data_IF_903336574518
#
_entry.id   IF_903336574518
#
_cell.length_a   1.000
_cell.length_b   1.000
_cell.length_c   1.000
_cell.angle_alpha   90.00
_cell.angle_beta   90.00
_cell.angle_gamma   90.00
#
_symmetry.space_group_name_H-M   'P 1'
#
loop_
_entity.id
_entity.type
_entity.pdbx_description
1 polymer ?
#
# COMPACT_ATOMS: atom_id res chain seq x y z
N UNK A 1 18.28 18.55 6.66
CA UNK A 1 17.37 17.91 6.70
C UNK A 1 17.01 16.44 6.11
N UNK A 2 17.19 15.37 6.17
CA UNK A 2 16.94 13.74 5.58
C UNK A 2 15.93 13.45 5.51
N UNK A 3 15.09 13.11 4.21
CA UNK A 3 13.97 12.61 4.44
C UNK A 3 14.48 11.09 3.96
N UNK A 4 13.77 10.18 4.80
CA UNK A 4 14.03 8.73 5.50
C UNK A 4 13.14 7.91 4.72
N UNK A 5 11.84 8.41 4.78
CA UNK A 5 10.68 8.02 4.13
C UNK A 5 10.26 8.17 3.09
N UNK A 6 9.57 7.40 2.09
CA UNK A 6 9.27 7.72 0.72
C UNK A 6 7.68 7.18 0.46
N UNK A 7 6.83 7.46 0.23
CA UNK A 7 5.50 6.99 0.11
C UNK A 7 4.86 6.42 -1.57
N UNK A 8 4.44 5.79 -2.05
CA UNK A 8 4.57 5.18 -3.36
C UNK A 8 2.73 4.75 -2.93
N UNK A 9 2.33 6.16 -3.76
CA UNK A 9 0.62 5.39 -3.49
C UNK A 9 -0.39 5.83 -5.06
N UNK A 10 -1.57 4.97 -5.29
CA UNK A 10 -2.28 4.86 -6.59
C UNK A 10 -3.46 3.96 -6.39
N UNK A 11 -4.13 3.99 -7.56
CA UNK A 11 -5.66 3.06 -7.46
C UNK A 11 -4.51 2.43 -8.05
N UNK A 12 -5.17 0.48 -7.75
CA UNK A 12 -5.02 -0.43 -8.38
C UNK A 12 -4.87 -0.38 -9.95
N UNK A 13 -3.37 -1.25 -10.33
CA UNK A 13 -2.99 -1.03 -11.57
C UNK A 13 -2.43 -0.16 -11.85
N UNK A 14 -2.00 1.26 -11.47
CA UNK A 14 -1.19 2.40 -11.81
C UNK A 14 0.02 2.21 -11.86
N UNK A 15 0.58 0.89 -11.26
CA UNK A 15 2.27 0.44 -11.52
C UNK A 15 3.42 0.80 -10.12
N UNK A 16 2.21 0.96 -8.92
CA UNK A 16 2.82 1.50 -7.90
C UNK A 16 3.59 0.30 -7.46
N UNK A 17 3.35 -0.95 -7.52
CA UNK A 17 4.23 -2.33 -8.06
C UNK A 17 5.83 -1.82 -8.01
N UNK A 18 5.69 -1.69 -9.59
CA UNK A 18 7.02 -1.76 -10.23
C UNK A 18 7.38 -0.39 -10.18
N UNK A 19 7.42 0.71 -9.48
CA UNK A 19 7.46 2.02 -9.54
C UNK A 19 8.27 1.49 -7.62
N UNK A 20 7.85 0.94 -7.36
CA UNK A 20 8.67 1.13 -5.63
C UNK A 20 9.74 0.08 -5.56
N UNK A 21 9.76 -1.10 -6.35
CA UNK A 21 10.58 -2.21 -6.58
C UNK A 21 11.71 -1.48 -6.98
N UNK A 22 11.57 -0.53 -8.23
CA UNK A 22 12.72 0.35 -8.52
C UNK A 22 13.42 1.60 -7.86
N UNK A 23 12.39 1.83 -7.15
CA UNK A 23 13.34 2.93 -6.45
C UNK A 23 13.41 2.13 -4.83
N UNK A 24 13.40 1.04 -4.93
CA UNK A 24 13.87 0.05 -3.50
C UNK A 24 15.16 -0.30 -4.16
N UNK A 25 15.63 -0.81 -5.55
CA UNK A 25 16.36 -1.57 -5.43
C UNK A 25 17.35 0.12 -6.01
N UNK A 26 17.45 0.91 -6.43
CA UNK A 26 18.50 1.96 -6.64
C UNK A 26 18.58 2.83 -5.41
N UNK A 27 17.72 2.93 -4.38
CA UNK A 27 17.82 3.35 -3.25
C UNK A 27 18.39 2.93 -1.95
N UNK A 28 18.31 1.28 -2.23
CA UNK A 28 18.88 0.22 -0.98
C UNK A 28 18.17 0.40 -0.05
N UNK A 29 16.68 0.99 0.14
CA UNK A 29 16.05 0.91 1.37
C UNK A 29 15.27 -0.12 1.57
N UNK A 30 14.70 0.04 3.27
CA UNK A 30 13.52 -1.01 3.26
C UNK A 30 12.48 -0.82 2.16
N UNK A 31 11.77 -2.04 2.26
CA UNK A 31 10.04 -1.67 1.57
C UNK A 31 9.25 -2.47 2.39
N UNK A 32 8.05 -1.69 2.44
CA UNK A 32 7.16 -2.13 3.27
C UNK A 32 5.75 -1.96 2.16
N UNK A 33 4.75 -2.59 2.25
CA UNK A 33 3.29 -2.88 1.52
C UNK A 33 2.67 -3.22 2.63
N UNK A 34 1.40 -2.33 2.39
CA UNK A 34 0.11 -2.21 2.92
C UNK A 34 -0.67 -3.56 3.24
N UNK A 35 -0.38 -3.91 1.78
CA UNK A 35 -1.53 -4.77 1.41
C UNK A 35 -0.99 -6.33 1.94
N UNK A 36 0.56 -6.27 2.39
CA UNK A 36 1.36 -7.49 2.94
C UNK A 36 0.63 -7.30 4.59
N UNK A 37 1.04 -5.73 5.12
CA UNK A 37 0.54 -5.54 6.30
C UNK A 37 -1.17 -6.52 7.06
N UNK A 38 -1.64 -5.75 5.62
CA UNK A 38 -2.90 -6.47 5.84
C UNK A 38 -3.31 -8.02 5.72
N UNK A 39 -2.70 -8.93 5.09
CA UNK A 39 -2.63 -10.15 5.30
C UNK A 39 -2.28 -10.41 6.87
N UNK A 40 -0.80 -10.18 7.29
CA UNK A 40 -0.06 -10.26 8.26
C UNK A 40 -1.37 -9.92 9.28
N UNK A 41 -1.96 -8.93 9.02
CA UNK A 41 -2.84 -8.71 10.44
C UNK A 41 -4.30 -9.73 10.95
N UNK A 42 -4.59 -9.83 9.10
CA UNK A 42 -5.36 -11.22 9.20
C UNK A 42 -5.27 -12.66 9.52
N UNK A 43 -4.16 -13.17 9.48
CA UNK A 43 -3.48 -14.23 9.79
C UNK A 43 -3.27 -14.70 11.45
N UNK A 44 -2.98 -13.12 11.67
CA UNK A 44 -2.75 -13.11 13.48
C UNK A 44 -4.27 -12.71 13.85
N UNK A 45 -5.18 -12.67 13.21
CA UNK A 45 -6.54 -12.96 13.63
C UNK A 45 -7.03 -14.08 13.29
N UNK A 46 -6.89 -14.96 13.01
CA UNK A 46 -7.10 -16.49 12.19
C UNK A 46 -8.49 -15.95 11.25
N UNK A 47 -8.24 -15.47 10.69
CA UNK A 47 -8.53 -14.80 8.99
C UNK A 47 -8.25 -15.18 7.94
N UNK A 48 -9.24 -15.51 7.05
CA UNK A 48 -8.76 -15.69 5.64
C UNK A 48 -8.83 -14.09 5.21
N UNK A 49 -8.37 -13.41 4.11
CA UNK A 49 -8.01 -12.44 3.72
C UNK A 49 -9.47 -11.72 3.53
N UNK A 50 -10.32 -12.41 2.90
CA UNK A 50 -11.57 -12.47 2.62
C UNK A 50 -12.09 -12.05 3.55
N UNK A 51 -12.51 -12.60 4.56
CA UNK A 51 -13.06 -12.60 6.44
C UNK A 51 -12.56 -10.84 6.87
N UNK A 52 -11.14 -10.96 6.75
CA UNK A 52 -10.29 -9.61 7.53
C UNK A 52 -11.12 -8.25 6.63
N UNK A 53 -11.21 -8.77 5.00
CA UNK A 53 -11.76 -7.30 4.42
C UNK A 53 -13.23 -7.07 4.42
N UNK A 54 -14.01 -8.05 4.73
CA UNK A 54 -15.21 -7.44 5.37
C UNK A 54 -15.52 -7.12 6.52
N UNK A 55 -14.38 -7.72 7.60
CA UNK A 55 -14.51 -7.17 9.00
C UNK A 55 -14.49 -5.64 9.09
N UNK A 56 -13.13 -5.60 8.26
CA UNK A 56 -12.78 -4.28 7.97
C UNK A 56 -13.68 -3.05 7.51
N UNK A 57 -14.75 -3.46 6.71
CA UNK A 57 -15.93 -2.55 5.99
C UNK A 57 -16.78 -2.00 7.16
N UNK A 58 -16.92 -3.13 8.16
CA UNK A 58 -17.86 -2.69 9.41
C UNK A 58 -17.31 -2.52 10.91
N UNK A 59 -15.58 -2.38 10.71
CA UNK A 59 -15.11 -2.02 11.40
C UNK A 59 -13.83 -0.87 11.19
N UNK A 60 -13.77 0.56 11.47
CA UNK A 60 -12.70 1.19 11.16
C UNK A 60 -11.64 1.46 11.51
N UNK A 61 -11.77 0.61 12.87
CA UNK A 61 -10.36 0.79 13.61
C UNK A 61 -9.11 -0.40 13.15
N UNK A 62 -9.96 -1.05 12.22
CA UNK A 62 -9.20 -1.94 10.97
C UNK A 62 -8.24 -1.16 10.82
N UNK A 63 -8.87 -0.60 9.64
CA UNK A 63 -8.00 0.47 9.09
C UNK A 63 -6.83 1.48 10.31
N UNK A 64 -7.63 2.13 11.00
CA UNK A 64 -6.90 2.54 11.80
C UNK A 64 -5.46 1.95 12.67
N UNK A 65 -6.08 0.50 12.50
CA UNK A 65 -4.05 -0.21 13.35
C UNK A 65 -3.38 -0.55 12.11
N UNK A 66 -4.16 -0.35 10.84
CA UNK A 66 -2.97 -0.90 9.35
C UNK A 66 -2.34 0.38 9.67
N UNK A 67 -2.47 1.83 9.38
CA UNK A 67 -1.78 2.96 9.73
C UNK A 67 -1.26 3.20 10.81
N UNK A 68 -1.23 2.69 12.08
CA UNK A 68 -0.58 2.58 12.99
C UNK A 68 0.92 2.00 12.76
N UNK A 69 0.29 0.39 12.44
CA UNK A 69 1.78 -0.50 12.03
C UNK A 69 2.56 0.67 10.71
N UNK A 70 1.68 0.84 9.96
CA UNK A 70 3.08 1.48 8.91
C UNK A 70 3.65 2.34 9.54
N UNK A 71 3.14 3.55 10.01
CA UNK A 71 3.67 4.70 10.76
C UNK A 71 5.22 4.14 11.89
N UNK A 72 4.35 3.14 12.42
CA UNK A 72 5.59 2.63 13.30
C UNK A 72 6.81 1.80 12.75
N UNK A 73 6.49 1.40 11.47
CA UNK A 73 7.71 0.73 10.41
C UNK A 73 8.23 1.93 9.77
N UNK A 74 7.72 3.24 9.78
CA UNK A 74 8.29 4.40 9.04
C UNK A 74 9.35 4.52 10.50
N UNK A 75 9.09 4.55 11.28
CA UNK A 75 9.87 5.14 11.94
C UNK A 75 10.71 4.66 12.73
N UNK A 76 10.20 3.30 13.04
CA UNK A 76 11.44 2.49 13.04
C UNK A 76 12.19 2.12 12.16
N UNK A 77 12.04 1.67 11.27
CA UNK A 77 12.81 1.07 10.06
C UNK A 77 13.53 1.76 8.56
N UNK A 78 13.42 3.48 9.17
CA UNK A 78 13.43 4.53 8.05
C UNK A 78 15.25 4.03 7.68
N UNK A 79 15.43 4.48 6.71
CA UNK A 79 14.83 4.33 5.56
C UNK A 79 14.07 3.57 4.43
N UNK A 80 12.91 3.71 4.50
CA UNK A 80 11.88 2.93 4.02
C UNK A 80 11.07 3.93 2.57
N UNK A 81 10.72 2.91 1.98
CA UNK A 81 9.41 3.02 0.88
C UNK A 81 7.92 2.44 1.43
N UNK A 82 7.37 3.11 1.32
CA UNK A 82 6.04 2.36 1.76
C UNK A 82 5.11 2.51 0.79
N UNK A 83 4.40 1.43 0.41
CA UNK A 83 3.81 1.60 -0.50
C UNK A 83 2.46 1.18 0.01
N UNK A 84 1.63 2.08 -0.85
CA UNK A 84 -0.23 1.16 -0.48
C UNK A 84 -1.26 2.58 -1.41
N UNK A 85 -2.64 2.45 -1.48
CA UNK A 85 -3.78 3.67 -1.89
C UNK A 85 -2.94 4.43 -1.05
N UNK A 86 -3.38 4.25 0.18
CA UNK A 86 -3.11 5.35 1.23
C UNK A 86 -1.95 6.00 2.17
N UNK A 87 -0.84 5.40 1.33
CA UNK A 87 0.10 5.68 1.94
C UNK A 87 0.21 7.20 2.38
N UNK A 88 0.60 7.95 1.05
CA UNK A 88 0.98 9.55 1.32
C UNK A 88 -0.06 10.02 2.39
N UNK A 89 -1.21 9.97 2.63
CA UNK A 89 -2.45 10.61 3.60
C UNK A 89 -2.31 10.03 4.78
N UNK A 90 -1.74 8.29 4.84
CA UNK A 90 -1.01 7.82 6.50
C UNK A 90 -0.02 8.80 6.65
N UNK A 91 0.71 8.91 5.77
CA UNK A 91 2.14 10.00 6.33
C UNK A 91 1.97 11.23 6.44
N UNK A 92 1.04 11.99 6.32
CA UNK A 92 0.29 13.36 6.53
C UNK A 92 0.04 13.05 8.06
N UNK A 93 -1.48 12.15 8.36
CA UNK A 93 -1.46 11.48 9.38
C UNK A 93 -0.52 11.75 10.77
N UNK A 94 0.28 11.07 10.24
CA UNK A 94 1.01 9.96 11.58
C UNK A 94 2.42 11.03 11.57
N UNK A 95 2.14 12.29 10.98
CA UNK A 95 3.31 13.74 10.68
C UNK A 95 4.66 13.09 10.67
N UNK A 96 4.61 12.24 9.50
CA UNK A 96 5.91 11.64 8.94
C UNK A 96 6.83 12.70 7.99
N UNK A 97 7.45 12.92 8.03
CA UNK A 97 8.62 13.69 7.04
C UNK A 97 8.62 12.96 6.19
N UNK A 98 8.17 13.38 4.88
CA UNK A 98 8.00 12.11 3.48
C UNK A 98 7.86 12.54 2.61
N UNK A 99 8.99 12.16 1.04
CA UNK A 99 8.51 12.41 -0.44
C UNK A 99 7.43 11.40 -0.50
N UNK A 100 5.83 12.10 -1.28
CA UNK A 100 5.28 11.56 -1.44
C UNK A 100 5.00 11.18 -3.01
N UNK A 101 4.70 10.09 -3.14
CA UNK A 101 4.70 10.04 -4.40
C UNK A 101 3.49 9.21 -4.88
N UNK A 102 2.37 10.09 -6.18
CA UNK A 102 1.41 9.93 -6.35
C UNK A 102 1.36 8.66 -8.28
N UNK A 103 0.80 7.96 -8.07
CA UNK A 103 0.80 7.52 -9.42
C UNK A 103 -0.62 7.58 -10.06
N UNK A 104 -0.89 7.80 -11.27
CA UNK A 104 -2.07 7.72 -12.31
C UNK A 104 -1.59 7.12 -13.61
N UNK A 105 -2.65 6.23 -13.68
CA UNK A 105 -3.16 5.75 -15.41
C UNK A 105 -4.53 5.84 -15.24
N UNK A 106 -4.65 5.81 -16.79
CA UNK A 106 -6.05 5.39 -17.22
C UNK A 106 -6.57 4.58 -16.93
N UNK A 107 -8.21 4.79 -16.49
CA UNK A 107 -9.09 3.37 -16.38
C UNK A 107 -9.13 2.14 -17.58
N UNK A 108 -8.72 2.74 -18.49
CA UNK A 108 -8.28 1.85 -19.21
C UNK A 108 -7.25 0.42 -19.20
N UNK A 109 -6.17 0.96 -19.00
CA UNK A 109 -4.60 0.69 -18.83
C UNK A 109 -4.62 0.32 -17.40
N UNK A 110 -5.25 0.70 -16.39
CA UNK A 110 -5.11 -0.05 -15.12
C UNK A 110 -6.23 -1.16 -15.21
N UNK A 111 -7.27 -1.26 -16.01
CA UNK A 111 -8.61 -2.34 -16.20
C UNK A 111 -7.46 -3.73 -16.96
N UNK A 112 -6.81 -3.05 -18.00
CA UNK A 112 -6.11 -3.86 -18.48
C UNK A 112 -4.70 -4.44 -17.88
N UNK A 113 -4.05 -4.13 -16.96
CA UNK A 113 -2.63 -4.38 -15.87
C UNK A 113 -3.53 -5.48 -15.13
N UNK A 114 -4.35 -4.82 -14.57
CA UNK A 114 -5.66 -5.99 -13.69
C UNK A 114 -5.76 -6.98 -14.11
N UNK A 115 -6.52 -7.00 -15.15
CA UNK A 115 -6.86 -8.40 -15.84
C UNK A 115 -5.55 -9.35 -16.31
N UNK A 116 -4.68 -8.88 -16.52
CA UNK A 116 -3.70 -9.47 -17.21
C UNK A 116 -2.52 -10.59 -16.01
N UNK A 117 -2.67 -9.31 -15.07
CA UNK A 117 -1.90 -9.98 -13.31
C UNK A 117 -3.19 -11.29 -12.73
N UNK A 118 -4.50 -10.93 -12.97
CA UNK A 118 -4.98 -11.75 -12.39
C UNK A 118 -5.49 -13.10 -12.89
N UNK A 119 -5.56 -12.76 -14.45
CA UNK A 119 -6.29 -13.70 -15.20
C UNK A 119 -7.66 -14.04 -15.26
N UNK A 120 -8.23 -13.02 -14.61
CA UNK A 120 -9.75 -12.89 -14.14
C UNK A 120 -10.48 -11.70 -15.32
N UNK A 121 -11.35 -11.91 -16.44
CA UNK A 121 -12.22 -10.82 -16.52
C UNK A 121 -12.73 -10.08 -15.62
N UNK A 122 -13.43 -10.78 -14.52
CA UNK A 122 -14.24 -9.55 -13.72
C UNK A 122 -13.65 -8.83 -12.75
N UNK A 123 -12.15 -8.80 -12.68
CA UNK A 123 -11.48 -7.93 -11.99
C UNK A 123 -11.45 -6.90 -12.78
N UNK A 124 -11.83 -6.40 -13.98
CA UNK A 124 -11.91 -5.41 -15.10
C UNK A 124 -13.01 -4.81 -14.78
N UNK A 125 -13.85 -5.41 -14.41
CA UNK A 125 -15.20 -4.86 -13.86
C UNK A 125 -15.31 -3.98 -12.96
N UNK A 126 -14.28 -4.15 -11.74
CA UNK A 126 -14.65 -4.04 -10.17
C UNK A 126 -14.01 -2.89 -10.38
N UNK A 127 -13.61 -1.91 -11.33
CA UNK A 127 -12.49 -0.89 -11.02
C UNK A 127 -13.38 0.32 -11.58
#
# INVERSE_FOLDING_TARGET
MHICVLTVSGLPGSGTSTASQMLRESLGWHYVNAGQIFRDMARESGMTLAKMGAYAEENPQVDLQLDERMIRIARDQAPVVLEGRMAGWMAVRGNLSAHKVWLQASTELRAERIGLRDGDVGALKQM
#
